data_IF_186324461418
#
_entry.id   IF_186324461418
#
_cell.length_a   1.000
_cell.length_b   1.000
_cell.length_c   1.000
_cell.angle_alpha   90.00
_cell.angle_beta   90.00
_cell.angle_gamma   90.00
#
_symmetry.space_group_name_H-M   'P 1'
#
loop_
_entity.id
_entity.type
_entity.pdbx_description
1 polymer ?
#
# COMPACT_ATOMS: atom_id res chain seq x y z
N UNK A 1 -13.60 15.67 -7.29
CA UNK A 1 -12.45 16.72 -7.56
C UNK A 1 -11.52 16.04 -7.02
N UNK A 2 -10.58 15.67 -8.57
CA UNK A 2 -9.45 15.17 -8.63
C UNK A 2 -8.45 16.17 -8.58
N UNK A 3 -7.40 15.77 -7.77
CA UNK A 3 -5.78 16.20 -7.69
C UNK A 3 -5.36 15.54 -8.55
N UNK A 4 -4.66 15.61 -9.74
CA UNK A 4 -3.94 14.99 -10.69
C UNK A 4 -2.99 15.17 -10.02
N UNK A 5 -1.82 14.89 -9.89
CA UNK A 5 -0.52 14.77 -9.31
C UNK A 5 -0.14 16.09 -10.18
N UNK A 6 0.27 17.29 -9.82
CA UNK A 6 0.96 18.04 -10.46
C UNK A 6 2.33 17.95 -10.88
N UNK A 7 2.75 16.94 -11.99
CA UNK A 7 4.00 16.97 -12.33
C UNK A 7 4.70 17.69 -12.85
N UNK A 8 5.94 17.60 -11.74
CA UNK A 8 6.73 18.88 -11.99
C UNK A 8 7.75 18.48 -13.31
N UNK A 9 8.23 19.30 -14.73
CA UNK A 9 9.23 18.45 -14.99
C UNK A 9 10.19 19.36 -14.21
N UNK A 10 10.27 20.62 -13.41
CA UNK A 10 11.41 20.94 -12.93
C UNK A 10 12.37 20.37 -11.86
N UNK A 11 12.02 19.41 -11.00
CA UNK A 11 12.65 18.56 -10.47
C UNK A 11 13.26 17.31 -11.27
N UNK A 12 14.82 17.34 -11.39
CA UNK A 12 15.38 16.78 -11.97
C UNK A 12 16.53 15.81 -10.93
N UNK A 13 17.69 14.99 -11.26
CA UNK A 13 18.77 15.05 -11.39
C UNK A 13 19.81 15.64 -10.20
N UNK A 14 19.74 16.32 -11.75
CA UNK A 14 20.85 17.71 -11.32
C UNK A 14 20.86 18.50 -10.23
N UNK A 15 19.30 18.80 -10.58
CA UNK A 15 18.96 19.93 -9.02
C UNK A 15 18.91 18.66 -8.04
N UNK A 16 18.68 17.68 -7.64
CA UNK A 16 19.12 17.20 -6.60
C UNK A 16 20.14 16.69 -6.34
N UNK A 17 21.17 16.52 -7.17
CA UNK A 17 22.58 16.02 -6.94
C UNK A 17 23.26 17.82 -6.37
N UNK A 18 22.63 18.52 -7.34
CA UNK A 18 23.05 20.19 -6.48
C UNK A 18 22.74 20.47 -5.18
N UNK A 19 21.72 20.13 -4.76
CA UNK A 19 21.15 19.91 -3.42
C UNK A 19 21.56 19.09 -2.64
N UNK A 20 21.79 18.02 -3.07
CA UNK A 20 22.55 16.77 -1.83
C UNK A 20 23.60 17.04 -0.81
N UNK A 21 24.70 18.31 -1.12
CA UNK A 21 25.98 18.55 -0.29
C UNK A 21 25.09 18.76 0.86
N UNK A 22 23.85 19.90 0.60
CA UNK A 22 23.77 21.16 2.14
C UNK A 22 22.57 19.90 2.60
N UNK A 23 22.16 18.67 2.18
CA UNK A 23 21.25 17.79 2.87
C UNK A 23 21.59 16.60 3.82
N UNK A 24 22.99 16.79 4.72
CA UNK A 24 23.33 16.24 5.36
C UNK A 24 22.79 15.66 6.61
N UNK A 25 21.92 16.39 7.07
CA UNK A 25 20.83 16.27 8.09
C UNK A 25 19.50 15.48 7.65
N UNK A 26 19.20 15.08 6.17
CA UNK A 26 17.98 15.26 5.93
C UNK A 26 17.23 14.04 6.95
N UNK A 27 15.85 14.42 7.50
CA UNK A 27 15.17 12.88 7.79
C UNK A 27 13.99 12.44 7.47
N UNK A 28 13.97 13.52 6.27
CA UNK A 28 12.01 13.02 5.48
C UNK A 28 13.13 13.58 4.15
N UNK A 29 12.42 12.64 3.35
CA UNK A 29 13.00 12.27 1.76
C UNK A 29 11.70 12.37 0.83
N UNK A 30 10.75 13.16 0.26
CA UNK A 30 9.96 12.76 -0.42
C UNK A 30 9.87 13.15 -1.81
N UNK A 31 9.46 12.34 -2.88
CA UNK A 31 9.46 12.62 -3.94
C UNK A 31 7.98 12.18 -4.50
N UNK A 32 7.09 13.31 -4.83
CA UNK A 32 5.96 13.11 -5.81
C UNK A 32 5.44 13.27 -7.07
N UNK A 33 5.39 12.87 -7.99
CA UNK A 33 5.12 13.05 -9.42
C UNK A 33 6.36 13.66 -10.17
N UNK A 34 7.79 13.47 -9.67
CA UNK A 34 9.28 13.95 -10.18
C UNK A 34 9.38 13.24 -11.39
N UNK A 35 8.67 13.11 -12.46
CA UNK A 35 9.04 12.27 -13.59
C UNK A 35 10.18 12.11 -14.28
N UNK A 36 11.05 13.32 -14.30
CA UNK A 36 12.31 13.53 -14.36
C UNK A 36 13.40 13.05 -13.26
N UNK A 37 13.36 12.50 -12.88
CA UNK A 37 14.32 12.04 -11.22
C UNK A 37 14.32 10.61 -11.68
N UNK A 38 15.54 10.41 -11.73
CA UNK A 38 15.75 8.78 -11.65
C UNK A 38 16.90 8.24 -10.14
N UNK A 39 16.96 7.04 -10.33
CA UNK A 39 17.72 6.45 -9.03
C UNK A 39 18.70 7.49 -9.04
N UNK A 40 20.00 8.14 -9.83
CA UNK A 40 20.81 8.64 -9.83
C UNK A 40 20.83 10.39 -8.77
N UNK A 41 19.60 10.38 -8.90
CA UNK A 41 18.94 12.10 -8.22
C UNK A 41 19.06 11.82 -6.72
N UNK A 42 18.38 10.36 -6.53
CA UNK A 42 17.86 9.93 -5.09
C UNK A 42 18.80 9.42 -4.49
N UNK A 43 19.86 8.79 -5.38
CA UNK A 43 21.47 8.56 -4.79
C UNK A 43 21.97 9.22 -4.34
N UNK A 44 21.97 10.63 -5.02
CA UNK A 44 22.63 11.71 -4.58
C UNK A 44 22.76 12.40 -3.24
N UNK A 45 20.90 12.31 -3.03
CA UNK A 45 20.96 12.86 -1.81
C UNK A 45 21.01 11.54 -0.29
N UNK A 46 20.68 10.71 -0.88
CA UNK A 46 21.24 9.44 -0.06
C UNK A 46 22.46 9.13 0.89
N UNK A 47 23.06 9.44 -0.27
CA UNK A 47 24.61 9.53 -0.27
C UNK A 47 24.82 10.57 0.39
N UNK A 48 24.73 11.86 0.06
CA UNK A 48 25.30 13.47 1.36
C UNK A 48 24.67 12.96 2.42
N UNK A 49 23.51 12.25 3.11
CA UNK A 49 22.72 12.16 4.14
C UNK A 49 23.41 11.29 5.18
N UNK A 50 24.80 11.54 5.43
CA UNK A 50 25.73 10.93 6.50
C UNK A 50 26.03 11.04 7.91
N UNK A 51 25.17 12.17 8.38
CA UNK A 51 24.80 12.22 10.02
C UNK A 51 23.49 12.64 10.36
N UNK A 52 22.52 12.73 9.38
CA UNK A 52 21.37 13.04 9.59
C UNK A 52 20.52 10.97 10.24
N UNK A 53 20.34 10.43 8.87
CA UNK A 53 19.77 9.20 9.48
C UNK A 53 18.33 9.56 8.49
N UNK A 54 17.71 8.71 7.39
CA UNK A 54 16.85 9.22 6.91
C UNK A 54 15.50 8.04 7.68
N UNK A 55 14.53 9.32 8.18
CA UNK A 55 13.70 8.56 9.12
C UNK A 55 12.11 8.14 7.75
N UNK A 56 12.06 8.63 7.10
CA UNK A 56 11.26 8.84 5.90
C UNK A 56 11.47 9.05 4.62
N UNK A 57 11.31 7.56 3.78
CA UNK A 57 11.16 8.21 2.20
C UNK A 57 10.03 7.74 1.71
N UNK A 58 9.92 8.73 1.01
CA UNK A 58 8.68 8.31 -0.08
C UNK A 58 8.89 8.95 -1.75
N UNK A 59 8.57 7.81 -2.68
CA UNK A 59 9.45 7.90 -3.68
C UNK A 59 7.64 7.44 -4.67
N UNK A 60 7.06 8.81 -4.60
CA UNK A 60 5.29 8.27 -5.09
C UNK A 60 5.53 8.73 -6.64
N UNK A 61 4.74 8.35 -7.53
CA UNK A 61 4.55 8.54 -8.89
C UNK A 61 5.77 8.63 -9.64
N UNK A 62 6.60 8.47 -9.25
CA UNK A 62 8.41 8.40 -10.34
C UNK A 62 8.11 7.71 -11.93
N UNK A 63 8.41 7.86 -12.70
CA UNK A 63 8.78 7.54 -13.87
C UNK A 63 8.50 5.88 -13.89
N UNK A 64 8.40 4.99 -15.22
CA UNK A 64 8.37 3.92 -15.16
C UNK A 64 10.07 3.57 -15.17
N UNK A 65 10.42 4.17 -15.99
CA UNK A 65 12.00 4.28 -15.97
C UNK A 65 13.26 4.23 -15.18
N UNK A 66 12.71 5.04 -14.04
CA UNK A 66 13.29 5.34 -12.67
C UNK A 66 13.96 4.42 -12.17
N UNK A 67 14.09 2.95 -13.03
CA UNK A 67 14.88 1.58 -12.55
C UNK A 67 15.23 1.12 -14.03
N UNK A 68 15.44 1.57 -15.36
CA UNK A 68 15.02 1.19 -16.44
C UNK A 68 16.68 1.46 -16.21
N UNK A 69 17.81 0.63 -16.48
CA UNK A 69 19.26 0.70 -16.83
C UNK A 69 19.13 1.58 -18.13
N UNK A 70 20.16 2.09 -18.84
CA UNK A 70 20.33 2.83 -19.90
C UNK A 70 21.63 1.49 -20.16
N UNK A 71 22.06 0.76 -19.16
CA UNK A 71 22.90 -0.31 -19.27
C UNK A 71 22.23 -1.69 -18.38
N UNK A 72 22.73 -2.87 -19.07
CA UNK A 72 22.24 -3.96 -18.39
C UNK A 72 23.53 -4.59 -16.99
N UNK A 73 23.13 -3.73 -15.92
CA UNK A 73 23.71 -3.94 -14.72
C UNK A 73 23.10 -4.41 -13.78
N UNK A 74 23.43 -5.46 -12.28
CA UNK A 74 22.19 -5.96 -11.51
C UNK A 74 21.70 -4.33 -11.12
N UNK A 75 19.85 -4.62 -10.18
CA UNK A 75 19.51 -3.42 -10.39
C UNK A 75 19.80 -2.47 -9.74
N UNK A 76 19.75 -0.88 -10.27
CA UNK A 76 20.55 0.26 -9.67
C UNK A 76 19.46 0.58 -8.52
N UNK A 77 18.88 -0.19 -7.68
CA UNK A 77 18.53 -0.56 -6.92
C UNK A 77 18.93 -1.08 -5.50
N UNK A 78 19.45 -2.40 -5.73
CA UNK A 78 20.11 -3.26 -5.41
C UNK A 78 21.80 -2.74 -4.83
N UNK A 79 22.13 -1.83 -6.27
CA UNK A 79 23.27 -0.62 -5.69
C UNK A 79 22.91 -0.05 -4.65
N UNK A 80 21.71 0.75 -4.53
CA UNK A 80 21.22 1.43 -4.01
C UNK A 80 21.20 0.86 -1.83
N UNK A 81 21.06 -0.04 -2.36
CA UNK A 81 20.69 -1.20 -1.02
C UNK A 81 22.04 -1.24 -0.64
N UNK A 82 23.31 -1.98 -1.16
CA UNK A 82 24.62 -2.15 -0.93
C UNK A 82 25.16 -0.43 -0.32
N UNK A 83 24.60 0.50 -0.80
CA UNK A 83 25.59 1.36 -0.36
C UNK A 83 25.29 1.99 0.52
N UNK A 84 23.64 2.65 1.08
CA UNK A 84 23.17 2.95 1.84
C UNK A 84 22.77 2.02 3.20
N UNK A 85 23.44 0.51 3.02
CA UNK A 85 23.07 0.10 4.22
C UNK A 85 23.55 0.23 5.34
N UNK A 86 24.23 0.46 5.86
CA UNK A 86 24.91 0.72 7.52
C UNK A 86 24.77 1.91 8.34
N UNK A 87 24.17 3.47 7.16
CA UNK A 87 24.22 4.64 7.37
C UNK A 87 22.90 5.03 7.20
N UNK A 88 22.69 5.20 5.84
CA UNK A 88 21.16 6.19 6.03
C UNK A 88 19.56 5.61 6.05
N UNK A 89 19.72 4.29 5.96
CA UNK A 89 18.15 3.54 6.43
C UNK A 89 18.34 2.84 7.58
N UNK A 90 19.33 2.76 8.48
CA UNK A 90 19.27 2.38 10.07
C UNK A 90 18.73 2.74 10.78
N UNK A 91 17.65 4.17 10.25
CA UNK A 91 17.07 4.81 11.51
C UNK A 91 15.82 4.72 9.94
N UNK A 92 15.31 4.41 8.72
CA UNK A 92 14.31 4.65 8.51
C UNK A 92 13.12 3.68 9.30
N UNK A 93 12.35 4.77 9.47
CA UNK A 93 10.89 4.23 9.35
C UNK A 93 9.67 4.13 9.10
N UNK A 94 9.54 4.79 8.40
CA UNK A 94 8.25 4.82 7.36
C UNK A 94 9.30 5.03 5.73
N UNK A 95 8.39 3.85 5.10
CA UNK A 95 8.44 3.75 3.48
C UNK A 95 7.91 3.68 2.90
N UNK A 96 7.67 4.34 1.93
CA UNK A 96 6.27 4.79 0.47
C UNK A 96 6.58 4.76 -1.30
N UNK A 97 6.51 3.46 -1.71
CA UNK A 97 6.93 3.34 -3.23
C UNK A 97 5.74 3.11 -4.08
N UNK A 98 5.80 3.85 -5.03
CA UNK A 98 5.26 3.85 -6.08
C UNK A 98 5.58 2.34 -7.07
N UNK A 99 5.27 1.21 -6.91
CA UNK A 99 5.58 -0.12 -7.45
C UNK A 99 5.33 -0.31 -9.09
N UNK A 100 6.24 -0.43 -10.08
CA UNK A 100 5.54 -0.40 -11.10
C UNK A 100 5.70 -1.48 -12.02
N UNK A 101 6.56 -2.48 -11.26
CA UNK A 101 6.62 -4.04 -11.52
C UNK A 101 6.77 -5.10 -10.54
N UNK A 102 6.38 -6.04 -10.73
CA UNK A 102 6.99 -6.94 -10.12
C UNK A 102 8.55 -7.37 -9.41
N UNK A 103 9.18 -7.61 -10.65
CA UNK A 103 10.71 -7.09 -10.59
C UNK A 103 11.16 -6.08 -9.43
N UNK A 104 10.71 -4.64 -8.83
CA UNK A 104 10.81 -4.25 -8.07
C UNK A 104 10.50 -4.27 -7.06
N UNK A 105 9.85 -5.33 -6.39
CA UNK A 105 9.41 -6.06 -4.96
C UNK A 105 10.69 -6.81 -4.57
N UNK A 106 11.30 -7.41 -5.55
CA UNK A 106 12.45 -7.94 -5.43
C UNK A 106 13.61 -7.26 -4.49
N UNK A 107 13.64 -6.03 -5.47
CA UNK A 107 15.17 -4.95 -5.02
C UNK A 107 14.49 -4.18 -3.73
N UNK A 108 13.18 -4.09 -3.66
CA UNK A 108 12.95 -3.11 -2.47
C UNK A 108 12.82 -4.09 -1.35
N UNK A 109 12.42 -5.81 -1.42
CA UNK A 109 13.11 -6.34 -0.24
C UNK A 109 14.36 -5.87 0.29
N UNK A 110 15.43 -6.29 -0.80
CA UNK A 110 16.07 -6.07 -0.43
C UNK A 110 16.99 -4.42 -0.06
N UNK A 111 16.44 -3.44 -0.25
CA UNK A 111 17.01 -2.39 0.37
C UNK A 111 16.10 -2.02 1.38
N UNK A 112 14.60 -2.72 1.81
CA UNK A 112 14.21 -2.87 3.48
C UNK A 112 15.14 -3.53 3.95
N UNK A 113 15.57 -4.91 4.09
CA UNK A 113 16.31 -5.43 4.75
C UNK A 113 17.11 -5.06 5.45
N UNK A 114 17.42 -3.73 5.10
CA UNK A 114 18.68 -2.25 6.13
C UNK A 114 18.14 -1.59 6.83
N UNK A 115 17.08 -1.86 6.81
CA UNK A 115 16.22 -0.79 7.86
C UNK A 115 15.66 -1.46 8.67
N UNK A 116 16.41 -1.88 10.16
CA UNK A 116 16.06 -2.08 11.31
C UNK A 116 14.73 -1.65 11.99
N UNK A 117 14.53 -0.35 11.77
CA UNK A 117 13.91 0.46 12.04
C UNK A 117 12.36 0.69 12.11
N UNK A 118 12.17 0.13 10.57
CA UNK A 118 10.79 0.14 10.04
C UNK A 118 9.45 -0.40 10.18
N UNK A 119 8.63 0.82 10.60
CA UNK A 119 7.38 0.61 11.45
C UNK A 119 6.55 0.82 10.23
N UNK A 120 6.71 1.55 9.35
CA UNK A 120 5.43 1.36 8.70
C UNK A 120 6.17 1.81 6.77
N UNK A 121 5.19 0.42 6.49
CA UNK A 121 5.41 0.71 5.11
C UNK A 121 4.14 0.61 4.06
N UNK A 122 4.61 1.11 2.82
CA UNK A 122 3.16 1.76 1.83
C UNK A 122 3.53 1.49 0.46
N UNK A 123 2.70 0.92 -0.55
CA UNK A 123 3.37 0.15 -1.69
C UNK A 123 1.68 0.59 -2.48
N UNK A 124 2.30 1.42 -3.44
CA UNK A 124 1.48 1.84 -4.51
C UNK A 124 1.62 1.25 -6.03
N UNK A 125 0.58 -0.32 -6.48
CA UNK A 125 0.99 0.36 -7.96
C UNK A 125 1.04 1.24 -8.73
N UNK A 126 1.38 1.38 -9.83
CA UNK A 126 1.69 3.00 -10.61
C UNK A 126 0.76 2.21 -11.75
N UNK A 127 0.97 1.30 -12.05
CA UNK A 127 0.12 0.34 -13.02
C UNK A 127 -0.60 -1.05 -12.46
N UNK A 128 -2.01 -0.78 -11.96
CA UNK A 128 -2.68 -2.14 -12.22
C UNK A 128 -2.40 -3.15 -12.77
N UNK A 129 -2.74 -3.38 -13.96
CA UNK A 129 -1.98 -4.16 -14.96
C UNK A 129 -1.19 -4.92 -14.66
N UNK A 130 -0.27 -4.46 -14.82
CA UNK A 130 1.12 -4.99 -14.33
C UNK A 130 1.41 -5.77 -12.73
N UNK A 131 -0.03 -5.70 -12.13
CA UNK A 131 -0.35 -6.82 -11.05
C UNK A 131 -1.05 -7.59 -11.20
N UNK A 132 -1.70 -8.05 -12.31
CA UNK A 132 -2.84 -8.57 -12.55
C UNK A 132 -2.62 -10.33 -12.22
N UNK A 133 -4.16 -10.32 -11.48
CA UNK A 133 -3.69 -11.75 -10.67
C UNK A 133 -3.19 -12.98 -11.79
N UNK A 134 -2.35 -13.46 -11.48
CA UNK A 134 -2.02 -14.66 -11.84
C UNK A 134 -0.90 -15.30 -10.85
N UNK A 135 -1.16 -16.86 -11.06
CA UNK A 135 0.34 -17.76 -10.35
C UNK A 135 1.67 -16.91 -10.20
N UNK A 136 2.17 -16.36 -10.60
CA UNK A 136 3.47 -16.18 -11.38
C UNK A 136 3.58 -14.67 -10.25
N UNK A 137 2.75 -13.88 -10.40
CA UNK A 137 2.68 -12.52 -10.04
C UNK A 137 2.40 -12.94 -8.51
N UNK A 138 1.15 -13.76 -7.79
CA UNK A 138 0.94 -13.92 -6.64
C UNK A 138 2.13 -14.80 -5.90
N UNK A 139 2.74 -15.46 -6.54
CA UNK A 139 4.15 -15.96 -6.09
C UNK A 139 5.09 -15.73 -5.38
N UNK A 140 5.65 -14.29 -6.16
CA UNK A 140 6.19 -13.02 -6.50
C UNK A 140 5.86 -12.19 -5.35
N UNK A 141 5.01 -11.59 -5.02
CA UNK A 141 3.70 -11.01 -4.20
C UNK A 141 4.18 -11.67 -2.50
N UNK A 142 3.88 -12.91 -2.72
CA UNK A 142 3.74 -13.59 -1.72
C UNK A 142 5.24 -14.11 -0.76
N UNK A 143 6.20 -14.18 -1.59
CA UNK A 143 7.96 -13.88 -1.25
C UNK A 143 8.41 -12.71 -0.82
N UNK A 144 7.87 -11.54 -1.61
CA UNK A 144 7.94 -10.21 -0.82
C UNK A 144 7.74 -10.03 0.21
N UNK A 145 6.09 -10.51 0.71
CA UNK A 145 5.60 -10.47 1.96
C UNK A 145 6.07 -10.57 2.80
N UNK A 146 6.63 -12.24 2.78
CA UNK A 146 7.19 -13.05 3.95
C UNK A 146 8.81 -12.38 4.04
N UNK A 147 9.42 -11.96 3.37
CA UNK A 147 10.52 -11.57 3.80
C UNK A 147 10.31 -10.42 4.79
N UNK A 148 9.62 -9.33 3.99
CA UNK A 148 9.32 -8.22 4.54
C UNK A 148 8.75 -8.38 5.84
N UNK A 149 7.80 -9.44 6.23
CA UNK A 149 7.48 -9.92 7.52
C UNK A 149 8.63 -10.66 8.93
N UNK A 150 9.07 -11.51 7.80
CA UNK A 150 10.29 -11.97 8.52
C UNK A 150 11.30 -10.99 8.69
N UNK A 151 11.49 -10.00 8.09
CA UNK A 151 12.66 -9.12 8.92
C UNK A 151 11.72 -8.25 9.93
N UNK A 152 10.91 -7.36 9.90
CA UNK A 152 10.67 -6.17 10.17
C UNK A 152 8.89 -6.71 11.39
N UNK A 153 8.63 -7.85 10.77
CA UNK A 153 7.41 -8.04 11.67
C UNK A 153 7.11 -7.90 13.05
N UNK A 154 7.80 -7.77 14.08
CA UNK A 154 7.96 -7.24 15.25
C UNK A 154 7.71 -5.86 15.58
N UNK A 155 7.80 -5.25 14.90
CA UNK A 155 7.98 -3.60 14.58
C UNK A 155 6.87 -3.07 13.89
N UNK A 156 6.48 -3.80 12.85
CA UNK A 156 5.63 -3.58 11.48
C UNK A 156 4.13 -2.87 12.43
N UNK A 157 3.98 -1.37 12.36
CA UNK A 157 2.89 -0.88 12.95
C UNK A 157 1.87 -0.62 11.77
N UNK A 158 2.03 -0.12 10.55
CA UNK A 158 1.29 -0.12 9.39
C UNK A 158 1.70 -0.98 8.20
N UNK A 159 0.89 -1.49 7.36
CA UNK A 159 1.18 -2.34 6.05
C UNK A 159 0.00 -1.83 5.49
N UNK A 160 0.53 -0.89 4.22
CA UNK A 160 -0.33 -0.45 3.16
C UNK A 160 -0.43 -0.98 2.16
N UNK A 161 -1.47 -1.44 0.86
CA UNK A 161 -1.36 -2.01 0.28
C UNK A 161 -1.97 -0.98 -0.74
N UNK A 162 -2.01 -0.27 -1.77
CA UNK A 162 -2.97 0.44 -2.57
C UNK A 162 -2.81 -0.35 -4.36
N UNK A 163 -3.57 -0.34 -4.68
CA UNK A 163 -4.01 -0.03 -6.70
C UNK A 163 -3.22 -1.72 -7.17
N UNK A 164 -2.83 -2.48 -6.24
CA UNK A 164 -2.35 -3.97 -6.17
C UNK A 164 -3.56 -4.84 -5.17
N UNK A 165 -3.63 -5.89 -6.05
CA UNK A 165 -4.34 -7.06 -4.98
C UNK A 165 -3.21 -7.66 -4.21
N UNK A 166 -3.67 -8.17 -2.99
CA UNK A 166 -2.38 -9.30 -1.48
C UNK A 166 -3.36 -10.05 -1.41
N UNK A 167 -2.47 -11.35 -1.81
CA UNK A 167 -2.96 -12.91 -1.25
C UNK A 167 -3.45 -12.88 -0.20
N UNK A 168 -4.68 -13.80 0.48
CA UNK A 168 -4.65 -14.13 1.43
C UNK A 168 -3.68 -14.55 2.53
N UNK A 169 -3.15 -15.36 1.68
CA UNK A 169 -1.77 -15.89 2.95
C UNK A 169 -0.81 -15.06 2.99
N UNK A 170 -0.57 -13.73 2.21
CA UNK A 170 0.30 -12.82 2.87
C UNK A 170 -0.48 -11.84 3.75
N UNK A 171 -1.84 -12.16 3.61
CA UNK A 171 -2.54 -10.93 4.62
C UNK A 171 -2.59 -11.59 6.28
N UNK A 172 -2.70 -12.99 6.11
CA UNK A 172 -2.71 -14.30 7.56
C UNK A 172 -1.31 -13.83 7.91
N UNK A 173 0.14 -13.85 7.19
CA UNK A 173 0.95 -14.02 7.45
C UNK A 173 1.40 -12.93 7.94
N UNK A 174 1.01 -11.37 7.92
CA UNK A 174 1.22 -10.33 8.12
C UNK A 174 0.34 -10.00 9.45
N UNK A 175 -0.75 -10.41 9.40
CA UNK A 175 -1.74 -10.72 10.72
C UNK A 175 -0.68 -11.74 11.86
N UNK A 176 -0.43 -12.51 11.55
CA UNK A 176 0.16 -13.58 12.81
C UNK A 176 1.39 -13.11 13.48
N UNK A 177 2.13 -12.22 12.76
CA UNK A 177 3.58 -11.95 12.79
C UNK A 177 3.82 -10.62 12.96
N UNK A 178 2.84 -9.87 12.63
CA UNK A 178 3.39 -8.65 12.98
C UNK A 178 2.55 -8.12 14.00
N UNK A 179 3.36 -8.06 15.29
CA UNK A 179 2.43 -8.68 17.02
C UNK A 179 2.11 -7.34 17.13
N UNK A 180 2.43 -5.79 16.50
CA UNK A 180 2.62 -4.60 16.52
C UNK A 180 1.47 -4.01 15.73
N UNK A 181 0.98 -4.99 14.81
CA UNK A 181 -0.13 -4.06 13.63
C UNK A 181 -0.96 -3.31 14.25
N UNK A 182 -1.05 -2.38 13.99
CA UNK A 182 -2.57 -1.21 14.44
C UNK A 182 -3.57 -0.81 13.19
N UNK A 183 -2.37 -1.08 11.75
CA UNK A 183 -3.66 -0.31 11.00
C UNK A 183 -2.97 -1.42 9.23
N UNK A 184 -3.89 -1.84 8.71
CA UNK A 184 -3.68 -2.64 7.69
C UNK A 184 -4.58 -2.08 6.62
N UNK A 185 -4.43 -1.67 5.80
CA UNK A 185 -4.62 -0.74 4.15
C UNK A 185 -4.68 -2.17 3.11
N UNK A 186 -5.12 -2.79 2.41
CA UNK A 186 -5.37 -3.91 1.49
C UNK A 186 -6.22 -3.47 0.36
N UNK A 187 -5.87 -4.48 -0.59
CA UNK A 187 -6.64 -4.53 -2.11
C UNK A 187 -6.58 -6.31 -2.21
N UNK A 188 -8.60 -6.51 -1.54
CA UNK A 188 -8.57 -7.78 -2.21
C UNK A 188 -9.87 -7.97 -3.09
N UNK A 189 -10.40 -9.40 -3.42
CA UNK A 189 -11.23 -9.34 -4.19
C UNK A 189 -12.38 -9.42 -3.27
N UNK A 190 -13.86 -9.08 -3.43
CA UNK A 190 -15.12 -8.74 -3.13
C UNK A 190 -15.79 -10.62 -2.60
N UNK A 191 -15.16 -11.39 -3.38
CA UNK A 191 -15.72 -12.66 -3.08
C UNK A 191 -14.92 -13.04 -1.83
N UNK A 192 -13.33 -12.41 -1.31
CA UNK A 192 -12.69 -13.20 -0.43
C UNK A 192 -13.07 -12.42 0.92
N UNK A 193 -13.58 -11.41 0.97
CA UNK A 193 -14.22 -10.83 2.32
C UNK A 193 -14.66 -11.60 3.68
N UNK A 194 -15.24 -12.90 3.46
CA UNK A 194 -15.48 -13.60 4.57
C UNK A 194 -14.27 -14.61 5.04
N UNK A 195 -13.32 -15.16 4.25
CA UNK A 195 -12.01 -15.54 4.18
C UNK A 195 -10.87 -14.43 4.73
N UNK A 196 -10.65 -13.33 4.41
CA UNK A 196 -10.16 -12.01 5.33
C UNK A 196 -10.83 -12.28 6.16
N UNK A 197 -11.73 -11.87 7.13
CA UNK A 197 -12.46 -11.57 7.96
C UNK A 197 -11.93 -13.05 9.31
N UNK A 198 -11.28 -14.25 8.49
CA UNK A 198 -10.27 -15.18 9.11
C UNK A 198 -9.19 -14.77 9.60
N UNK A 199 -8.25 -14.13 8.35
CA UNK A 199 -6.49 -13.64 8.33
C UNK A 199 -6.79 -12.28 9.84
N UNK A 200 -7.90 -11.77 9.75
CA UNK A 200 -7.79 -10.24 10.49
C UNK A 200 -8.02 -10.86 11.88
N UNK A 201 -8.59 -11.95 12.00
CA UNK A 201 -8.73 -11.98 13.60
C UNK A 201 -7.45 -13.14 14.18
N UNK A 202 -6.57 -12.62 13.39
CA UNK A 202 -5.63 -13.58 14.19
C UNK A 202 -4.36 -12.29 14.24
N UNK A 203 -4.95 -11.16 13.95
CA UNK A 203 -4.16 -9.73 14.28
C UNK A 203 -4.23 -9.76 16.34
N UNK A 204 -3.45 -9.18 16.93
CA UNK A 204 -3.66 -8.86 18.06
C UNK A 204 -4.07 -7.81 18.65
N UNK A 205 -3.38 -6.55 17.86
CA UNK A 205 -3.36 -4.87 18.44
C UNK A 205 -4.20 -4.44 17.10
N UNK A 206 -4.94 -4.79 16.06
CA UNK A 206 -4.99 -4.25 15.00
C UNK A 206 -6.47 -3.39 15.22
N UNK A 207 -6.25 -1.92 15.18
CA UNK A 207 -7.30 -0.90 15.67
C UNK A 207 -7.90 -0.40 14.28
N UNK A 208 -7.21 -0.32 13.11
CA UNK A 208 -7.99 0.19 11.79
C UNK A 208 -7.33 -0.90 10.64
N UNK A 209 -8.79 -0.77 9.98
CA UNK A 209 -8.54 -1.87 8.48
C UNK A 209 -9.06 -0.99 7.26
N UNK A 210 -8.52 -0.80 6.32
CA UNK A 210 -9.17 -0.71 4.94
C UNK A 210 -9.31 -1.52 4.09
N UNK A 211 -9.88 -1.95 3.45
CA UNK A 211 -10.49 -2.67 2.19
C UNK A 211 -10.68 -1.63 0.98
N UNK A 212 -9.71 -1.88 -0.05
CA UNK A 212 -10.24 -1.45 -1.41
C UNK A 212 -10.44 -2.71 -2.52
N UNK A 213 -11.40 -2.57 -3.20
CA UNK A 213 -11.61 -3.49 -4.36
C UNK A 213 -10.83 -2.88 -5.65
N UNK A 214 -10.59 -3.72 -6.22
CA UNK A 214 -9.73 -3.83 -7.45
C UNK A 214 -10.70 -2.78 -8.32
N UNK A 215 -10.69 -1.58 -8.52
CA UNK A 215 -10.63 -0.66 -10.03
C UNK A 215 -10.73 -1.63 -11.23
N UNK A 216 -10.74 -2.36 -11.93
CA UNK A 216 -10.61 -3.17 -12.71
C UNK A 216 -11.22 -1.97 -14.02
N UNK A 217 -10.85 -1.02 -14.36
CA UNK A 217 -11.12 -0.29 -15.71
C UNK A 217 -11.30 -1.24 -16.63
N UNK A 218 -12.66 -1.69 -17.01
CA UNK A 218 -12.09 -2.52 -18.70
C UNK A 218 -12.00 -1.55 -19.32
N UNK A 219 -10.31 -1.36 -19.98
CA UNK A 219 -10.01 -0.66 -20.65
C UNK A 219 -10.55 -1.69 -22.08
N UNK A 220 -11.83 -1.30 -22.77
CA UNK A 220 -12.16 -1.51 -23.38
C UNK A 220 -10.89 -2.01 -24.75
N UNK A 221 -11.13 -3.27 -25.24
CA UNK A 221 -10.70 -3.90 -26.32
C UNK A 221 -11.52 -2.89 -27.54
N UNK A 222 -10.89 -1.77 -27.32
CA UNK A 222 -11.06 -0.75 -28.33
C UNK A 222 -9.90 -0.78 -29.92
N UNK A 223 -9.11 -2.16 -29.90
CA UNK A 223 -8.52 -1.77 -30.98
C UNK A 223 -8.97 -2.93 -32.20
N UNK A 224 -9.90 -2.93 -33.57
CA UNK A 224 -9.31 -3.55 -34.51
C UNK A 224 -10.63 -4.43 -34.62
N UNK A 225 -11.63 -4.96 -34.95
CA UNK A 225 -12.50 -5.66 -35.96
C UNK A 225 -13.33 -5.45 -36.53
N UNK A 226 -13.70 -4.82 -37.39
CA UNK A 226 -14.83 -4.03 -38.10
C UNK A 226 -15.86 -4.85 -38.39
N UNK A 227 -16.21 -5.64 -37.80
CA UNK A 227 -17.66 -6.15 -37.87
C UNK A 227 -18.73 -5.04 -37.60
N UNK A 228 -19.32 -4.30 -39.05
CA UNK A 228 -20.54 -3.82 -39.52
C UNK A 228 -21.79 -4.67 -38.95
N UNK A 229 -22.57 -4.09 -38.09
CA UNK A 229 -24.19 -4.88 -38.70
C UNK A 229 -24.09 -6.23 -38.04
N UNK A 230 -24.46 -6.64 -36.91
CA UNK A 230 -25.42 -7.60 -36.53
C UNK A 230 -26.52 -6.70 -35.16
N UNK A 231 -27.19 -6.02 -35.69
CA UNK A 231 -28.53 -5.61 -34.24
C UNK A 231 -28.73 -5.74 -32.68
N UNK A 232 -28.78 -4.74 -32.22
CA UNK A 232 -29.54 -3.81 -31.14
C UNK A 232 -29.87 -4.89 -30.41
N UNK A 233 -29.12 -5.58 -28.92
CA UNK A 233 -30.05 -5.27 -27.92
C UNK A 233 -29.34 -5.23 -26.35
N UNK A 234 -27.69 -5.47 -26.97
CA UNK A 234 -27.14 -5.79 -25.29
C UNK A 234 -26.69 -4.40 -24.59
N UNK A 235 -27.49 -3.10 -24.72
CA UNK A 235 -26.61 -2.04 -23.85
C UNK A 235 -26.43 -2.30 -22.31
N UNK A 236 -25.15 -1.84 -22.31
CA UNK A 236 -24.31 -0.92 -21.27
C UNK A 236 -25.02 -1.90 -20.03
N UNK A 237 -24.36 -3.15 -19.81
CA UNK A 237 -23.57 -3.28 -18.46
C UNK A 237 -23.19 -2.51 -18.00
N UNK A 238 -23.62 -1.56 -17.24
CA UNK A 238 -23.06 -1.01 -16.35
C UNK A 238 -22.39 -1.35 -15.27
N UNK A 239 -21.33 -2.18 -14.92
CA UNK A 239 -20.50 -2.41 -13.62
C UNK A 239 -21.08 -1.69 -12.35
N UNK A 240 -22.13 -1.97 -11.59
CA UNK A 240 -22.51 -1.58 -10.61
C UNK A 240 -20.93 -1.78 -9.62
N UNK A 241 -21.16 -0.65 -9.02
CA UNK A 241 -19.52 -0.98 -8.61
C UNK A 241 -19.76 -1.31 -7.23
N UNK A 242 -18.57 -2.50 -6.51
CA UNK A 242 -19.59 -3.69 -5.57
C UNK A 242 -19.15 -2.09 -4.18
N UNK A 243 -20.44 -2.10 -3.77
CA UNK A 243 -20.56 -1.25 -2.55
C UNK A 243 -20.93 -2.52 -1.46
N UNK A 244 -19.78 -2.69 -0.22
CA UNK A 244 -19.74 -3.14 1.06
C UNK A 244 -20.58 -2.49 1.82
N UNK A 245 -21.60 -2.93 1.78
CA UNK A 245 -22.96 -3.00 2.90
C UNK A 245 -22.42 -2.66 4.72
N UNK A 246 -22.97 -2.24 5.12
CA UNK A 246 -23.32 -1.64 7.10
C UNK A 246 -23.28 -3.29 7.41
N UNK A 247 -24.32 -4.23 7.18
CA UNK A 247 -24.67 -5.54 7.71
C UNK A 247 -23.30 -6.80 8.02
N UNK A 248 -22.96 -6.48 6.35
CA UNK A 248 -21.69 -7.22 5.69
C UNK A 248 -20.09 -7.02 6.53
N UNK A 249 -20.30 -5.45 6.38
CA UNK A 249 -19.12 -5.01 7.58
C UNK A 249 -19.09 -4.56 9.28
N UNK A 250 -20.28 -4.93 9.48
CA UNK A 250 -20.24 -5.29 10.58
C UNK A 250 -20.03 -7.10 10.93
N UNK A 251 -20.49 -8.07 10.21
CA UNK A 251 -19.90 -9.74 9.87
C UNK A 251 -18.88 -9.64 9.90
N UNK A 252 -17.38 -9.10 9.58
CA UNK A 252 -16.37 -8.90 8.93
C UNK A 252 -15.23 -8.62 11.01
N UNK A 253 -15.93 -7.16 10.84
CA UNK A 253 -15.75 -6.73 12.47
C UNK A 253 -16.13 -7.47 13.84
N UNK A 254 -17.07 -8.20 13.72
CA UNK A 254 -17.23 -9.08 14.92
C UNK A 254 -15.98 -10.38 14.66
N UNK A 255 -15.68 -10.74 13.98
CA UNK A 255 -14.47 -11.29 14.06
C UNK A 255 -13.12 -10.94 14.02
N UNK A 256 -12.86 -9.54 13.96
CA UNK A 256 -12.08 -8.99 14.17
C UNK A 256 -11.87 -8.54 15.38
N UNK A 257 -10.24 -8.82 16.21
CA UNK A 257 -9.89 -8.37 17.31
C UNK A 257 -10.57 -7.44 17.91
N UNK A 258 -10.63 -7.31 19.84
CA UNK A 258 -11.46 -6.49 20.25
C UNK A 258 -10.74 -5.09 20.05
N UNK A 259 -9.52 -4.98 19.55
CA UNK A 259 -8.42 -3.47 19.38
C UNK A 259 -9.57 -2.66 18.27
N UNK A 260 -10.15 -3.10 17.20
CA UNK A 260 -10.65 -2.60 15.79
C UNK A 260 -11.77 -1.01 16.61
N UNK A 261 -11.07 -0.10 16.13
CA UNK A 261 -11.85 1.12 16.21
C UNK A 261 -11.94 1.45 14.50
N UNK A 262 -11.62 1.52 13.86
CA UNK A 262 -12.37 1.29 12.56
C UNK A 262 -12.02 0.82 11.29
N UNK A 263 -13.06 0.60 10.58
CA UNK A 263 -13.63 -0.09 9.58
C UNK A 263 -13.29 0.40 7.86
N UNK A 264 -13.08 0.85 7.31
CA UNK A 264 -13.41 1.29 6.05
C UNK A 264 -13.42 0.20 4.25
N UNK A 265 -13.86 0.49 3.90
CA UNK A 265 -14.32 0.16 2.26
C UNK A 265 -14.35 1.29 1.33
N UNK A 266 -13.45 0.64 0.18
CA UNK A 266 -13.28 2.00 -0.57
C UNK A 266 -13.61 3.58 0.12
N UNK A 267 -14.52 3.81 -0.65
CA UNK A 267 -14.59 5.29 -0.08
C UNK A 267 -15.54 5.33 1.09
N UNK A 268 -15.75 4.45 2.08
CA UNK A 268 -16.68 4.22 2.85
C UNK A 268 -15.99 3.83 4.20
N UNK A 269 -16.37 5.10 5.36
CA UNK A 269 -15.52 4.53 6.55
C UNK A 269 -16.32 4.55 8.23
N UNK A 270 -16.20 3.74 8.86
CA UNK A 270 -17.19 3.17 10.18
C UNK A 270 -16.30 3.56 11.25
N UNK A 271 -17.26 4.12 11.93
CA UNK A 271 -15.99 3.89 13.54
C UNK A 271 -17.14 2.77 14.05
N UNK A 272 -16.14 2.17 14.89
CA UNK A 272 -16.24 0.93 15.52
C UNK A 272 -16.86 1.10 17.03
N UNK A 273 -17.88 0.82 17.30
CA UNK A 273 -18.63 1.39 18.95
C UNK A 273 -18.28 0.21 19.54
N UNK A 274 -18.78 0.25 21.17
CA UNK A 274 -19.18 -1.28 21.74
C UNK A 274 -20.10 -0.45 22.53
N UNK A 275 -21.25 -1.14 22.89
CA UNK A 275 -22.46 -1.27 23.90
C UNK A 275 -22.63 -2.64 24.57
N UNK A 276 -21.99 -2.02 26.07
CA UNK A 276 -22.60 -3.28 27.14
C UNK A 276 -24.31 -3.23 27.18
N UNK A 277 -24.59 -4.35 26.87
CA UNK A 277 -25.74 -4.52 27.31
C UNK A 277 -26.11 -5.99 27.76
N UNK A 278 -27.15 -6.12 29.01
CA UNK A 278 -27.74 -7.13 29.16
C UNK A 278 -28.09 -8.20 28.08
N UNK A 279 -27.51 -9.31 28.06
CA UNK A 279 -28.91 -10.29 27.78
C UNK A 279 -29.73 -10.91 28.39
N UNK A 280 -30.55 -12.00 27.51
CA UNK A 280 -31.63 -12.44 28.24
C UNK A 280 -31.32 -13.43 29.85
N UNK A 281 -30.05 -14.01 29.88
CA UNK A 281 -29.08 -14.85 31.00
C UNK A 281 -29.04 -13.66 32.13
N UNK A 282 -29.12 -12.17 31.20
CA UNK A 282 -28.81 -11.54 32.69
C UNK A 282 -27.68 -11.17 32.99
N UNK A 283 -26.36 -11.69 31.70
CA UNK A 283 -25.10 -11.59 31.61
C UNK A 283 -24.95 -10.00 30.94
N UNK A 284 -23.63 -9.67 30.87
CA UNK A 284 -23.49 -8.42 30.41
C UNK A 284 -22.65 -8.69 28.82
N UNK A 285 -22.74 -8.60 28.05
CA UNK A 285 -21.84 -8.77 26.66
C UNK A 285 -21.74 -7.50 26.13
N UNK A 286 -20.62 -7.41 25.29
CA UNK A 286 -20.12 -5.92 24.92
C UNK A 286 -20.56 -6.29 23.55
N UNK A 287 -21.16 -5.72 22.80
CA UNK A 287 -22.04 -5.70 21.17
C UNK A 287 -21.01 -4.72 20.48
N UNK A 288 -21.01 -4.98 19.65
CA UNK A 288 -20.61 -3.81 18.36
C UNK A 288 -21.22 -3.60 17.66
N UNK A 289 -20.88 -2.39 17.01
CA UNK A 289 -22.06 -1.76 15.89
C UNK A 289 -21.00 -0.79 15.62
N UNK A 290 -21.43 -0.42 14.03
CA UNK A 290 -21.28 0.46 13.71
C UNK A 290 -21.52 2.01 13.47
N UNK A 291 -20.64 3.08 13.76
CA UNK A 291 -21.55 4.41 13.74
C UNK A 291 -20.47 5.04 11.98
N UNK A 292 -21.47 6.49 12.56
CA UNK A 292 -20.75 6.97 10.72
C UNK A 292 -19.24 7.81 11.81
N UNK A 293 -17.94 8.14 10.91
CA UNK A 293 -17.19 8.68 11.15
C UNK A 293 -17.57 9.88 11.22
N UNK A 294 -17.26 10.04 12.48
CA UNK A 294 -17.39 11.92 12.76
C UNK A 294 -16.21 13.05 12.43
N UNK A 295 -14.97 12.16 12.59
CA UNK A 295 -13.51 12.92 12.48
C UNK A 295 -13.73 13.88 11.17
N UNK A 296 -13.56 14.94 11.60
CA UNK A 296 -13.05 15.75 9.90
C UNK A 296 -11.89 15.01 9.71
N UNK A 297 -10.75 14.71 10.34
CA UNK A 297 -9.56 13.96 9.49
C UNK A 297 -10.07 12.72 9.04
N UNK A 298 -10.38 12.80 7.72
CA UNK A 298 -10.48 12.01 6.84
C UNK A 298 -9.20 10.84 6.40
N UNK A 299 -8.53 10.03 7.07
CA UNK A 299 -7.17 9.74 7.43
C UNK A 299 -6.88 9.67 6.08
N UNK A 300 -5.33 10.11 5.47
CA UNK A 300 -4.96 10.07 3.58
C UNK A 300 -5.37 8.72 3.16
N UNK A 301 -4.86 7.49 3.49
CA UNK A 301 -5.28 6.44 3.33
C UNK A 301 -6.95 6.15 2.99
N UNK A 302 -7.63 6.95 2.91
CA UNK A 302 -9.04 6.86 3.16
C UNK A 302 -9.72 7.90 1.61
N UNK A 303 -8.87 8.46 1.67
CA UNK A 303 -9.05 9.57 0.28
C UNK A 303 -8.63 8.81 -0.88
N UNK A 304 -9.72 7.99 -1.29
CA UNK A 304 -9.93 7.78 -2.49
C UNK A 304 -9.58 8.46 -3.81
N UNK A 305 -8.86 8.87 -4.46
CA UNK A 305 -7.85 9.10 -5.74
C UNK A 305 -6.83 10.32 -5.76
N UNK A 306 -5.37 8.96 -5.72
CA UNK A 306 -4.37 9.96 -6.48
C UNK A 306 -3.88 9.56 -6.77
N UNK A 307 -4.61 10.18 -8.38
CA UNK A 307 -4.29 9.76 -10.11
C UNK A 307 -4.35 10.95 -10.80
#
# INVERSE_FOLDING_TARGET
METRHQTSPLVTDSVLEALAPNLAQLKQFSLTGCLRVTHRGVWAVLSANTAGGLRVLALEGLAAKFLRPHTPTPSDLAALSAHCADTVLARLQSFTLSVHSTAWLASTAALLAHAPSLEIVQLYAADPLAFAPNAATAAIMDAFWRDLVTTHGKRLTRVSVHRMAISLRAIEDVCVRCTALRQLYVVVDPTALGALANCLSRARVLSAVHINFPTISVAADDDDDDNEWLDDDDHDREEVPVVLKAPEALAIVRRCPDTISLFGCNARVWQVEREVRRNDAGELVVERYLAGYESPDVPEQFLVVRT
#
